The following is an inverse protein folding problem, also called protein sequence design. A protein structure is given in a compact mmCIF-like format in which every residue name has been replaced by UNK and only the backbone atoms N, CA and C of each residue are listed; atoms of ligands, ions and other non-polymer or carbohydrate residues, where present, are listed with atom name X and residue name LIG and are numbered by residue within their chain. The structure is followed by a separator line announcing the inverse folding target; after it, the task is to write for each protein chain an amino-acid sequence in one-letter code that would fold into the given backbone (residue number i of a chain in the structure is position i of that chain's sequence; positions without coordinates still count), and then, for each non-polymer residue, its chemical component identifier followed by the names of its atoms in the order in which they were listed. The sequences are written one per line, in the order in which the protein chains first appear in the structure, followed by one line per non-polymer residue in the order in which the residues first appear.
data_IF_214849738291
#
_entry.id   IF_214849738291
#
_cell.length_a   1.000
_cell.length_b   1.000
_cell.length_c   1.000
_cell.angle_alpha   90.00
_cell.angle_beta   90.00
_cell.angle_gamma   90.00
#
_symmetry.space_group_name_H-M   'P 1'
#
loop_
_entity.id
_entity.type
_entity.pdbx_description
1 polymer ?
#
# COMPACT_ATOMS: atom_id res chain seq x y z
N UNK A 1 -18.04 27.72 -17.04
CA UNK A 1 -18.77 27.20 -15.78
C UNK A 1 -18.30 25.97 -15.13
N UNK A 2 -17.78 25.99 -14.06
CA UNK A 2 -16.82 24.96 -13.37
C UNK A 2 -17.27 23.43 -13.24
N UNK A 3 -16.57 22.64 -13.85
CA UNK A 3 -16.76 21.17 -13.49
C UNK A 3 -17.29 20.68 -11.81
N UNK A 4 -18.40 20.74 -11.50
CA UNK A 4 -18.21 20.16 -10.03
C UNK A 4 -18.03 18.56 -9.84
N UNK A 5 -17.49 17.34 -10.75
CA UNK A 5 -16.79 16.30 -10.45
C UNK A 5 -15.38 16.33 -10.58
N UNK A 6 -14.71 17.58 -10.17
CA UNK A 6 -13.53 17.18 -10.39
C UNK A 6 -13.31 17.27 -8.58
N UNK A 7 -13.10 15.70 -7.82
CA UNK A 7 -12.90 15.88 -6.73
C UNK A 7 -11.16 16.27 -7.00
N UNK A 8 -10.54 16.83 -5.62
CA UNK A 8 -8.96 17.71 -5.49
C UNK A 8 -8.50 15.63 -5.27
N UNK A 9 -7.58 16.17 -6.72
CA UNK A 9 -6.49 15.17 -6.60
C UNK A 9 -5.32 15.29 -5.51
N UNK A 10 -5.20 15.88 -4.53
CA UNK A 10 -4.39 16.55 -3.43
C UNK A 10 -4.51 15.28 -2.44
N UNK A 11 -3.30 14.47 -1.88
CA UNK A 11 -3.50 13.77 -1.02
C UNK A 11 -4.06 14.44 0.04
N UNK A 12 -4.88 13.69 0.98
CA UNK A 12 -5.53 14.38 2.28
C UNK A 12 -4.14 14.05 2.96
N UNK A 13 -4.21 15.23 3.69
CA UNK A 13 -2.80 15.24 4.96
C UNK A 13 -3.42 14.39 5.94
N UNK A 14 -2.28 13.57 6.44
CA UNK A 14 -2.43 12.95 7.23
C UNK A 14 -2.55 13.88 8.35
N UNK A 15 -3.62 13.58 9.65
CA UNK A 15 -3.08 14.24 10.94
C UNK A 15 -1.91 13.87 12.01
N UNK A 16 -1.77 14.41 12.60
CA UNK A 16 -0.35 14.29 13.77
C UNK A 16 -0.47 12.55 14.26
N UNK A 17 -1.46 12.18 14.48
CA UNK A 17 -2.03 10.77 15.05
C UNK A 17 -1.56 10.09 14.41
N UNK A 18 -2.16 9.96 12.82
CA UNK A 18 -1.55 9.25 12.00
C UNK A 18 -0.66 9.44 11.55
N UNK A 19 0.67 10.34 11.48
CA UNK A 19 1.75 10.60 11.09
C UNK A 19 2.56 9.22 11.88
N UNK A 20 2.19 9.69 13.59
CA UNK A 20 2.94 9.50 14.37
C UNK A 20 2.97 7.59 14.28
N UNK A 21 1.60 7.44 14.03
CA UNK A 21 1.52 5.80 14.53
C UNK A 21 2.17 4.86 13.02
N UNK A 22 2.25 5.95 11.87
CA UNK A 22 3.08 5.34 10.74
C UNK A 22 4.58 5.16 11.08
N UNK A 23 5.17 6.42 11.69
CA UNK A 23 6.21 6.57 11.94
C UNK A 23 6.75 5.37 13.07
N UNK A 24 5.85 5.40 14.21
CA UNK A 24 6.39 4.11 15.34
C UNK A 24 6.02 2.52 14.35
N UNK A 25 5.15 2.01 13.31
CA UNK A 25 5.37 1.01 12.85
C UNK A 25 6.46 0.56 12.00
N UNK A 26 6.92 1.95 11.14
CA UNK A 26 7.82 1.74 10.93
C UNK A 26 9.20 1.04 11.05
N UNK A 27 9.57 2.30 12.59
CA UNK A 27 10.66 1.99 13.33
C UNK A 27 10.48 0.54 14.28
N UNK A 28 9.28 0.07 14.29
CA UNK A 28 9.05 -1.51 14.77
C UNK A 28 9.76 -2.48 14.16
N UNK A 29 8.95 -2.06 12.67
CA UNK A 29 9.51 -3.27 11.49
C UNK A 29 10.84 -3.06 10.98
N UNK A 30 11.81 -2.10 11.45
CA UNK A 30 13.26 -2.15 11.15
C UNK A 30 13.93 -3.05 12.51
N UNK A 31 13.52 -2.59 13.62
CA UNK A 31 14.01 -2.92 15.03
C UNK A 31 13.65 -4.44 14.68
N UNK A 32 12.75 -4.54 14.04
CA UNK A 32 12.57 -6.47 14.17
C UNK A 32 13.70 -6.91 12.84
N UNK A 33 13.38 -6.43 11.80
CA UNK A 33 15.00 -7.11 10.79
C UNK A 33 15.98 -7.15 11.23
N UNK A 34 16.25 -5.60 12.06
CA UNK A 34 17.79 -6.00 13.10
C UNK A 34 17.92 -6.99 14.03
N UNK A 35 16.80 -7.50 14.60
CA UNK A 35 16.78 -8.66 15.48
C UNK A 35 17.09 -9.78 14.89
N UNK A 36 16.25 -9.94 13.47
CA UNK A 36 16.25 -11.08 11.89
C UNK A 36 18.01 -11.29 11.83
N UNK A 37 18.48 -9.82 11.30
CA UNK A 37 19.28 -10.25 10.74
C UNK A 37 20.54 -10.45 11.83
N UNK A 38 20.65 -10.21 12.93
CA UNK A 38 21.44 -10.10 14.22
C UNK A 38 21.34 -11.87 14.82
N UNK A 39 20.07 -12.63 14.55
CA UNK A 39 19.93 -13.57 15.27
C UNK A 39 19.37 -13.38 16.33
N UNK A 40 18.90 -12.40 16.55
CA UNK A 40 18.56 -12.48 18.05
C UNK A 40 17.44 -12.77 18.17
N UNK A 41 16.38 -13.50 19.07
CA UNK A 41 14.84 -13.59 19.27
C UNK A 41 14.21 -12.52 19.83
N UNK A 42 12.72 -12.32 19.10
CA UNK A 42 12.24 -11.41 20.01
C UNK A 42 11.14 -11.77 20.85
N UNK A 43 10.93 -11.17 22.00
CA UNK A 43 9.44 -11.43 22.74
C UNK A 43 8.43 -10.84 22.44
N UNK A 44 7.12 -11.51 22.44
CA UNK A 44 5.86 -10.82 22.05
C UNK A 44 4.72 -11.17 23.14
N UNK A 45 4.21 -10.49 23.55
CA UNK A 45 2.99 -10.31 24.79
C UNK A 45 1.97 -10.28 23.62
N UNK A 46 1.25 -12.21 23.87
CA UNK A 46 0.32 -11.92 23.31
C UNK A 46 -0.86 -13.08 23.82
N UNK A 47 -1.87 -12.52 23.83
CA UNK A 47 -3.30 -13.43 24.54
C UNK A 47 -2.88 -14.01 25.95
N UNK A 48 -2.39 -12.85 26.58
CA UNK A 48 -1.79 -13.55 28.27
C UNK A 48 -0.33 -13.46 28.44
N UNK A 49 -0.15 -14.22 27.32
CA UNK A 49 1.35 -15.09 27.46
C UNK A 49 2.56 -14.31 26.40
N UNK A 50 3.67 -14.70 27.53
CA UNK A 50 5.00 -14.14 26.58
C UNK A 50 5.40 -15.51 25.40
N UNK A 51 5.02 -14.77 24.70
CA UNK A 51 5.59 -16.07 23.12
C UNK A 51 7.48 -14.99 22.76
N UNK A 52 8.33 -16.21 22.58
CA UNK A 52 9.30 -15.95 21.82
C UNK A 52 9.15 -16.60 20.46
N UNK A 53 9.46 -15.20 19.64
CA UNK A 53 9.92 -15.93 18.09
C UNK A 53 10.96 -15.92 17.47
N UNK A 54 11.53 -16.76 17.30
CA UNK A 54 13.62 -17.34 17.24
C UNK A 54 13.29 -16.72 15.77
N UNK A 55 14.19 -16.07 15.52
CA UNK A 55 14.78 -15.38 13.49
C UNK A 55 14.29 -16.01 12.91
N UNK A 56 14.74 -17.05 12.10
CA UNK A 56 14.29 -17.50 11.45
C UNK A 56 12.91 -18.09 11.01
N UNK A 57 11.76 -17.38 12.25
CA UNK A 57 10.52 -17.39 11.69
C UNK A 57 9.92 -15.77 11.24
N UNK A 58 10.92 -14.94 11.55
CA UNK A 58 10.92 -13.53 11.23
C UNK A 58 10.87 -13.57 9.95
N UNK A 59 10.04 -13.00 8.84
CA UNK A 59 9.71 -12.93 7.68
C UNK A 59 10.55 -11.59 7.61
N UNK A 60 11.19 -11.58 6.27
CA UNK A 60 12.03 -10.32 6.09
C UNK A 60 11.16 -9.18 5.64
N UNK A 61 11.98 -7.88 6.11
CA UNK A 61 11.23 -6.90 5.66
C UNK A 61 10.84 -6.67 4.00
N UNK A 62 11.62 -6.64 3.11
CA UNK A 62 11.99 -6.68 2.18
C UNK A 62 10.68 -7.25 1.28
N UNK A 63 11.07 -8.55 1.94
CA UNK A 63 9.03 -9.35 1.00
C UNK A 63 8.23 -8.70 1.77
N UNK A 64 7.85 -8.35 2.83
CA UNK A 64 6.76 -7.48 3.39
C UNK A 64 6.10 -6.20 2.28
N UNK A 65 7.07 -5.72 1.88
CA UNK A 65 6.97 -4.31 1.32
C UNK A 65 6.93 -4.55 0.12
N UNK A 66 7.70 -5.56 -0.79
CA UNK A 66 7.21 -6.42 -1.70
C UNK A 66 5.77 -6.78 -2.19
N UNK A 67 5.16 -7.73 -1.17
CA UNK A 67 3.37 -7.97 -1.04
C UNK A 67 2.61 -6.64 -0.67
N UNK A 68 2.70 -5.94 0.44
CA UNK A 68 2.18 -4.85 0.04
C UNK A 68 1.62 -4.05 -1.05
N UNK A 69 3.29 -3.60 -2.02
CA UNK A 69 3.24 -2.90 -3.79
C UNK A 69 2.21 -3.71 -4.26
N UNK A 70 2.79 -4.92 -4.14
CA UNK A 70 2.04 -5.95 -5.27
C UNK A 70 0.27 -6.09 -4.65
N UNK A 71 0.04 -5.59 -3.26
CA UNK A 71 -1.56 -6.01 -2.93
C UNK A 71 -2.29 -4.31 -3.45
N UNK A 72 -1.10 -3.94 -3.52
CA UNK A 72 -1.66 -2.22 -3.84
C UNK A 72 -2.15 -2.21 -5.29
N UNK A 73 -1.16 -2.41 -5.92
CA UNK A 73 -1.10 -2.72 -7.80
C UNK A 73 -2.54 -3.76 -7.77
N UNK A 74 -2.78 -4.55 -7.12
CA UNK A 74 -3.57 -5.53 -7.32
C UNK A 74 -5.06 -5.19 -7.22
N UNK A 75 -5.75 -4.14 -5.81
CA UNK A 75 -6.49 -3.26 -5.66
C UNK A 75 -6.79 -2.41 -6.67
N UNK A 76 -5.80 -1.46 -7.06
CA UNK A 76 -5.88 -0.53 -8.08
C UNK A 76 -6.54 -1.05 -9.38
N UNK A 77 -5.82 -1.50 -10.12
CA UNK A 77 -6.42 -2.87 -10.61
C UNK A 77 -7.70 -2.94 -10.86
N UNK A 78 -8.04 -4.04 -9.58
CA UNK A 78 -9.59 -4.50 -9.22
C UNK A 78 -10.76 -3.13 -9.41
N UNK A 79 -10.47 -2.54 -9.09
CA UNK A 79 -11.01 -0.99 -8.74
C UNK A 79 -11.38 -0.12 -10.23
N UNK A 80 -10.31 -0.23 -10.79
CA UNK A 80 -10.13 0.25 -12.02
C UNK A 80 -11.00 -0.48 -13.04
N UNK A 81 -10.52 -1.96 -12.97
CA UNK A 81 -12.00 -3.21 -13.57
C UNK A 81 -13.06 -2.82 -13.12
N UNK A 82 -13.81 -2.60 -11.90
CA UNK A 82 -14.81 -2.60 -11.93
C UNK A 82 -15.54 -1.38 -12.25
N UNK A 83 -14.76 0.00 -12.20
CA UNK A 83 -14.94 0.94 -12.90
C UNK A 83 -15.74 1.03 -14.07
N UNK A 84 -14.64 0.71 -15.14
CA UNK A 84 -14.81 0.32 -16.82
C UNK A 84 -16.04 -0.77 -16.86
N UNK A 85 -16.35 -2.15 -16.10
CA UNK A 85 -17.33 -2.59 -15.99
C UNK A 85 -18.65 -1.56 -15.95
N UNK A 86 -18.78 -0.84 -15.02
CA UNK A 86 -19.79 0.22 -14.72
C UNK A 86 -19.82 1.40 -15.76
N UNK A 87 -19.21 1.47 -16.61
CA UNK A 87 -18.75 2.52 -17.49
C UNK A 87 -18.57 3.79 -17.22
N UNK A 88 -17.67 3.74 -15.75
CA UNK A 88 -17.48 5.45 -15.14
C UNK A 88 -15.68 5.34 -15.85
N UNK A 89 -15.20 5.08 -16.49
CA UNK A 89 -14.47 4.85 -17.11
C UNK A 89 -14.09 5.14 -18.50
N UNK A 90 -13.85 6.81 -19.01
CA UNK A 90 -13.88 7.06 -20.16
C UNK A 90 -11.94 6.61 -21.09
N UNK A 91 -12.95 5.50 -21.94
CA UNK A 91 -11.54 5.13 -22.72
C UNK A 91 -10.85 6.63 -23.88
N UNK A 92 -9.80 7.10 -23.33
CA UNK A 92 -9.23 8.20 -23.96
C UNK A 92 -8.52 7.29 -25.04
N UNK A 93 -8.66 6.57 -25.61
CA UNK A 93 -7.31 5.57 -26.42
C UNK A 93 -7.82 5.79 -27.97
N UNK A 94 -9.64 5.47 -27.95
CA UNK A 94 -10.02 6.11 -28.89
C UNK A 94 -10.47 7.08 -29.67
N UNK A 95 -9.82 8.34 -29.65
CA UNK A 95 -9.54 9.28 -30.14
C UNK A 95 -8.36 9.62 -30.74
N UNK A 96 -7.67 8.98 -31.51
CA UNK A 96 -6.49 9.14 -32.24
C UNK A 96 -6.18 8.84 -33.50
N UNK A 97 -6.95 7.84 -34.06
CA UNK A 97 -7.09 6.91 -34.90
C UNK A 97 -8.14 7.49 -36.27
N UNK A 98 -8.61 8.19 -36.31
CA UNK A 98 -9.38 8.54 -37.46
C UNK A 98 -9.30 9.87 -37.86
N UNK A 99 -8.07 10.34 -38.15
CA UNK A 99 -8.17 11.49 -39.16
C UNK A 99 -7.09 11.36 -40.53
N UNK A 100 -8.40 11.00 -40.95
CA UNK A 100 -8.10 10.73 -42.44
C UNK A 100 -7.53 12.25 -43.22
N UNK A 101 -6.29 12.64 -43.52
CA UNK A 101 -6.21 13.88 -44.32
C UNK A 101 -6.15 13.35 -45.48
N UNK A 102 -7.68 14.01 -46.25
CA UNK A 102 -8.16 14.26 -47.78
C UNK A 102 -6.97 15.64 -48.12
#
# INVERSE_FOLDING_TARGET
MKNPFRKSRYPKKLTLGEEAEMGLREAVAEAIEEHRIAGNPIAVYRSGQVVIIPPDQIKPLAEKRLEATRAGFRASHAKRNRLRAKGKVRDTIAARKTGTRD
#
